data_IF_037235543936
#
_entry.id   IF_037235543936
#
_cell.length_a   1.000
_cell.length_b   1.000
_cell.length_c   1.000
_cell.angle_alpha   90.00
_cell.angle_beta   90.00
_cell.angle_gamma   90.00
#
_symmetry.space_group_name_H-M   'P 1'
#
loop_
_entity.id
_entity.type
_entity.pdbx_description
1 polymer ?
#
# COMPACT_ATOMS: atom_id res chain seq x y z
N UNK A 1 30.18 3.33 9.13
CA UNK A 1 28.70 4.53 8.65
C UNK A 1 28.49 5.50 8.11
N UNK A 2 28.97 5.86 7.11
CA UNK A 2 28.82 7.15 6.34
C UNK A 2 27.49 7.62 5.77
N UNK A 3 26.46 7.65 6.66
CA UNK A 3 25.12 8.56 6.78
C UNK A 3 25.39 9.40 5.27
N UNK A 4 24.70 9.66 4.21
CA UNK A 4 24.73 10.16 3.79
C UNK A 4 24.00 11.52 4.35
N UNK A 5 24.76 12.98 4.25
CA UNK A 5 25.05 13.99 4.54
C UNK A 5 23.66 14.83 4.75
N UNK A 6 22.80 14.62 3.14
CA UNK A 6 21.93 14.66 2.96
C UNK A 6 20.53 13.94 3.60
N UNK A 7 20.62 12.87 4.11
CA UNK A 7 19.72 12.19 4.68
C UNK A 7 18.42 11.73 3.51
N UNK A 8 18.77 11.35 2.28
CA UNK A 8 18.53 10.52 1.28
C UNK A 8 18.65 9.31 1.00
N UNK A 9 17.84 8.26 0.43
CA UNK A 9 17.87 6.75 0.74
C UNK A 9 17.84 6.42 -0.80
N UNK A 10 18.44 5.62 -1.20
CA UNK A 10 18.21 5.24 -2.89
C UNK A 10 18.12 3.76 -2.75
N UNK A 11 17.13 3.42 -3.23
CA UNK A 11 16.94 1.69 -3.09
C UNK A 11 16.25 1.43 -4.73
N UNK A 12 16.51 0.02 -5.37
CA UNK A 12 16.28 -0.63 -6.34
C UNK A 12 14.95 -0.81 -6.10
N UNK A 13 13.94 -1.10 -7.07
CA UNK A 13 12.20 -1.89 -7.01
C UNK A 13 12.24 -2.71 -8.11
N UNK A 14 13.17 -2.98 -9.20
CA UNK A 14 13.21 -3.92 -10.39
C UNK A 14 12.94 -3.81 -11.57
N UNK A 15 11.59 -3.00 -11.40
CA UNK A 15 11.15 -2.34 -12.51
C UNK A 15 10.05 -1.15 -12.32
N UNK A 16 9.75 -0.48 -13.42
CA UNK A 16 8.92 0.51 -13.33
C UNK A 16 7.41 0.16 -12.76
N UNK A 17 6.72 0.84 -11.85
CA UNK A 17 5.41 1.09 -11.31
C UNK A 17 4.53 0.90 -12.62
N UNK A 18 2.98 0.19 -12.74
CA UNK A 18 1.85 0.33 -13.47
C UNK A 18 1.40 1.96 -13.40
N UNK A 19 1.22 2.54 -12.19
CA UNK A 19 1.02 3.35 -11.12
C UNK A 19 0.62 3.59 -9.82
N UNK A 20 0.10 4.29 -9.09
CA UNK A 20 -0.02 4.78 -7.85
C UNK A 20 -1.27 4.90 -7.51
N UNK A 21 -2.19 4.46 -7.83
CA UNK A 21 -3.44 4.10 -7.41
C UNK A 21 -3.74 2.84 -6.55
N UNK A 22 -3.97 2.63 -5.06
CA UNK A 22 -3.35 1.79 -4.00
C UNK A 22 -4.96 0.69 -4.75
N UNK A 23 -6.17 1.47 -5.11
CA UNK A 23 -7.06 -0.02 -5.28
C UNK A 23 -6.64 -0.34 -7.15
N UNK A 24 -6.10 -0.19 -7.54
CA UNK A 24 -5.62 -0.70 -9.45
C UNK A 24 -4.70 -1.17 -9.64
N UNK A 25 -3.60 -1.06 -8.47
CA UNK A 25 -2.07 -1.66 -8.98
C UNK A 25 -2.55 -2.68 -7.76
N UNK A 26 -1.17 -4.15 -8.63
CA UNK A 26 -0.96 -5.40 -7.73
C UNK A 26 0.16 -5.60 -7.89
N UNK A 27 1.33 -4.72 -8.45
CA UNK A 27 2.22 -5.61 -8.08
C UNK A 27 3.81 -4.81 -6.27
N UNK A 28 4.40 -5.80 -6.87
CA UNK A 28 5.33 -5.19 -5.27
C UNK A 28 6.35 -3.72 -5.62
N UNK A 29 6.34 -3.58 -6.66
CA UNK A 29 7.06 -1.92 -7.15
C UNK A 29 6.38 -0.83 -6.78
N UNK A 30 4.91 -0.83 -6.78
CA UNK A 30 4.11 -0.14 -6.73
C UNK A 30 3.93 0.09 -4.83
N UNK A 31 3.92 -1.52 -4.14
CA UNK A 31 3.74 -1.62 -2.77
C UNK A 31 4.92 -0.57 -2.21
N UNK A 32 5.95 -0.62 -2.56
CA UNK A 32 7.38 -0.06 -2.16
C UNK A 32 7.55 1.61 -1.94
N UNK A 33 6.55 1.78 -3.40
CA UNK A 33 6.62 3.24 -3.47
C UNK A 33 5.09 4.10 -3.08
N UNK A 34 4.16 2.86 -2.42
CA UNK A 34 2.60 3.57 -1.89
C UNK A 34 3.34 3.18 -0.49
N UNK A 35 3.59 2.58 0.31
CA UNK A 35 4.27 2.57 1.54
C UNK A 35 4.98 3.97 2.19
N UNK A 36 5.37 4.66 1.10
CA UNK A 36 5.98 5.72 1.35
C UNK A 36 4.81 7.17 1.66
N UNK A 37 4.00 6.85 0.84
CA UNK A 37 2.95 7.51 0.13
C UNK A 37 1.47 7.77 1.06
N UNK A 38 1.26 6.64 1.45
CA UNK A 38 -0.24 6.41 2.48
C UNK A 38 0.06 5.27 3.49
N UNK A 39 -1.01 5.89 4.19
CA UNK A 39 -1.01 4.95 5.34
C UNK A 39 -2.26 4.56 6.09
N UNK A 40 -2.62 3.31 6.07
CA UNK A 40 -3.88 2.38 6.30
C UNK A 40 -3.95 2.70 7.93
N UNK A 41 -5.36 1.56 8.40
CA UNK A 41 -5.58 1.87 9.62
C UNK A 41 -4.92 1.49 10.54
N UNK A 42 -3.80 0.27 10.20
CA UNK A 42 -3.32 -0.64 10.56
C UNK A 42 -2.08 -0.89 10.12
N UNK A 43 -0.96 -1.15 10.78
CA UNK A 43 0.65 -1.03 10.07
C UNK A 43 1.14 -2.68 10.40
N UNK A 44 2.44 -3.27 10.42
CA UNK A 44 3.11 -4.05 10.35
C UNK A 44 4.38 -4.03 11.82
N UNK A 45 4.56 -4.39 12.20
CA UNK A 45 6.05 -4.51 13.29
C UNK A 45 6.95 -4.61 12.31
N UNK A 46 8.22 -3.45 11.85
CA UNK A 46 8.96 -4.71 10.80
C UNK A 46 9.55 -5.80 11.03
N UNK A 47 10.00 -5.62 12.47
CA UNK A 47 10.75 -6.92 12.72
C UNK A 47 9.66 -8.57 12.79
N UNK A 48 8.63 -7.92 13.57
CA UNK A 48 7.85 -9.09 14.64
C UNK A 48 6.52 -9.42 13.87
N UNK A 49 6.01 -8.29 12.86
CA UNK A 49 4.79 -8.76 12.00
C UNK A 49 3.53 -8.17 12.77
N UNK A 50 3.51 -8.31 13.96
CA UNK A 50 2.51 -7.80 15.13
C UNK A 50 1.80 -6.41 14.12
N UNK A 51 0.50 -6.55 14.60
CA UNK A 51 -0.04 -5.75 14.12
C UNK A 51 0.25 -4.44 14.83
N UNK A 52 0.08 -2.84 14.72
CA UNK A 52 0.39 -1.99 15.26
C UNK A 52 -0.44 -0.64 15.01
N UNK A 53 -0.95 0.30 15.46
CA UNK A 53 -1.60 1.06 15.45
C UNK A 53 -0.96 1.94 13.89
N UNK A 54 -1.90 3.14 13.37
CA UNK A 54 -1.36 3.57 12.37
C UNK A 54 -2.30 4.67 12.23
N UNK A 55 -3.30 4.69 11.18
CA UNK A 55 -3.94 6.28 10.78
C UNK A 55 -5.48 5.71 12.21
N UNK A 56 -5.27 4.93 12.60
CA UNK A 56 -6.40 4.23 13.67
C UNK A 56 -4.93 4.31 15.15
N UNK A 57 -5.44 4.94 16.12
CA UNK A 57 -4.57 5.01 17.16
C UNK A 57 -5.08 3.52 18.15
N UNK A 58 -6.11 2.92 18.15
CA UNK A 58 -7.20 2.01 18.84
C UNK A 58 -7.98 1.38 18.28
N UNK A 59 -8.47 0.21 18.62
CA UNK A 59 -9.76 -0.50 18.00
C UNK A 59 -10.14 -1.50 18.94
N UNK A 60 -11.74 -1.41 19.02
CA UNK A 60 -12.02 -2.42 20.03
C UNK A 60 -12.79 -4.16 19.12
N UNK A 61 -12.63 -5.10 19.74
CA UNK A 61 -13.79 -5.96 18.95
C UNK A 61 -14.65 -6.57 19.89
N UNK A 62 -15.90 -7.00 19.02
CA UNK A 62 -16.96 -7.64 19.87
C UNK A 62 -16.42 -8.66 20.18
N UNK A 63 -17.13 -9.28 21.36
CA UNK A 63 -17.20 -11.25 21.45
C UNK A 63 -17.00 -12.08 20.83
N UNK A 64 -18.48 -11.95 20.21
CA UNK A 64 -18.08 -12.72 18.56
C UNK A 64 -17.14 -12.65 17.52
N UNK A 65 -16.55 -11.42 17.34
CA UNK A 65 -15.70 -11.33 16.30
C UNK A 65 -16.12 -10.95 15.21
N UNK A 66 -16.93 -10.10 15.22
CA UNK A 66 -18.08 -9.94 14.19
C UNK A 66 -17.83 -8.03 14.01
N UNK A 67 -17.97 -7.38 14.65
CA UNK A 67 -17.39 -6.30 15.06
C UNK A 67 -16.36 -5.47 15.33
N UNK A 68 -15.56 -4.65 14.45
CA UNK A 68 -14.58 -3.83 14.62
C UNK A 68 -14.55 -2.76 14.71
N UNK A 69 -14.62 -1.85 16.01
CA UNK A 69 -14.67 -0.40 15.57
C UNK A 69 -12.98 0.14 16.09
N UNK A 70 -13.02 1.19 14.50
CA UNK A 70 -11.65 1.84 14.93
C UNK A 70 -11.71 3.14 15.47
N UNK A 71 -10.78 3.87 16.15
CA UNK A 71 -10.63 4.73 16.33
C UNK A 71 -9.64 5.29 15.79
N UNK A 72 -9.81 6.66 15.19
CA UNK A 72 -8.93 7.48 14.15
C UNK A 72 -7.76 8.47 14.81
N UNK A 73 -6.68 8.44 14.23
CA UNK A 73 -5.73 9.43 15.42
C UNK A 73 -5.66 11.08 14.68
N UNK A 74 -6.61 11.82 15.86
CA UNK A 74 -7.02 13.15 15.74
C UNK A 74 -5.47 13.86 15.10
N UNK A 75 -4.45 13.50 14.88
CA UNK A 75 -3.22 14.01 14.40
C UNK A 75 -3.09 13.79 12.74
N UNK A 76 -3.92 12.65 12.46
CA UNK A 76 -3.73 11.80 11.11
C UNK A 76 -4.10 12.92 10.27
N UNK A 77 -3.38 13.34 9.03
CA UNK A 77 -3.44 14.25 8.28
C UNK A 77 -2.92 14.16 7.09
N UNK A 78 -3.50 14.69 5.82
CA UNK A 78 -3.53 14.34 4.44
C UNK A 78 -1.96 15.30 4.39
N UNK A 79 -1.37 15.44 2.84
CA UNK A 79 -0.32 15.95 3.00
C UNK A 79 -0.05 17.33 2.68
N UNK A 80 -1.64 17.52 2.15
CA UNK A 80 -2.05 18.77 2.00
C UNK A 80 -2.36 19.91 3.38
N UNK A 81 -2.59 19.60 4.48
CA UNK A 81 -2.75 19.90 5.57
C UNK A 81 -4.34 19.65 6.42
N UNK A 82 -5.27 18.70 5.19
CA UNK A 82 -6.38 18.37 5.63
C UNK A 82 -6.93 17.18 6.55
N UNK A 83 -7.46 17.23 7.20
CA UNK A 83 -7.35 15.85 8.37
C UNK A 83 -7.62 14.71 7.92
N UNK A 84 -7.14 13.62 7.95
CA UNK A 84 -7.89 12.17 7.81
C UNK A 84 -9.01 11.67 8.39
N UNK A 85 -9.79 11.46 7.45
CA UNK A 85 -11.26 11.41 8.46
C UNK A 85 -11.74 9.60 8.23
N UNK A 86 -12.82 9.29 9.07
CA UNK A 86 -13.93 8.54 8.78
C UNK A 86 -14.37 8.38 7.36
N UNK A 87 -14.54 9.61 6.78
CA UNK A 87 -15.66 9.48 5.72
C UNK A 87 -14.67 9.14 4.19
N UNK A 88 -13.58 9.51 4.41
CA UNK A 88 -12.24 9.36 3.75
C UNK A 88 -11.93 7.56 3.34
N UNK A 89 -12.45 7.23 4.07
CA UNK A 89 -12.27 5.46 4.16
C UNK A 89 -13.59 4.95 3.88
N UNK A 90 -14.73 5.81 4.04
CA UNK A 90 -15.79 5.76 3.65
C UNK A 90 -15.93 5.78 2.37
N UNK A 91 -15.54 6.73 1.59
CA UNK A 91 -15.20 7.02 0.34
C UNK A 91 -14.04 5.91 -0.67
N UNK A 92 -12.86 5.84 0.15
CA UNK A 92 -12.45 4.75 -0.51
C UNK A 92 -13.12 3.28 -0.42
N UNK A 93 -13.51 2.67 0.34
CA UNK A 93 -13.93 1.44 0.40
C UNK A 93 -15.20 1.32 -0.97
N UNK A 94 -16.37 2.20 -0.73
CA UNK A 94 -17.00 2.48 -1.74
C UNK A 94 -16.56 2.65 -3.18
N UNK A 95 -15.84 3.28 -3.32
CA UNK A 95 -14.80 3.51 -4.55
C UNK A 95 -13.95 1.77 -5.16
N UNK A 96 -13.58 1.54 -3.88
CA UNK A 96 -12.54 0.01 -3.99
C UNK A 96 -14.16 -0.88 -4.57
N UNK A 97 -15.22 -1.14 -3.41
CA UNK A 97 -16.11 -2.06 -4.32
C UNK A 97 -17.01 -1.38 -5.39
N UNK A 98 -16.91 -0.48 -6.25
CA UNK A 98 -18.12 -0.13 -6.97
C UNK A 98 -17.18 -1.20 -8.22
N UNK A 99 -18.36 -1.56 -9.03
CA UNK A 99 -18.21 -2.36 -10.28
C UNK A 99 -17.68 -2.07 -11.33
N UNK A 100 -17.78 -0.45 -11.16
CA UNK A 100 -17.37 0.25 -12.50
C UNK A 100 -15.90 0.33 -12.51
N UNK A 101 -15.15 0.66 -11.31
CA UNK A 101 -13.55 0.19 -11.11
C UNK A 101 -12.90 -0.53 -11.66
N UNK A 102 -13.20 -1.97 -11.44
CA UNK A 102 -12.98 -2.88 -11.45
C UNK A 102 -11.78 -3.52 -10.32
N UNK A 103 -11.63 -3.06 -9.58
CA UNK A 103 -10.19 -3.47 -8.58
C UNK A 103 -9.97 -5.25 -8.51
N UNK A 104 -8.68 -5.05 -8.93
CA UNK A 104 -8.36 -6.16 -9.28
C UNK A 104 -8.90 -7.17 -7.46
N UNK A 105 -8.08 -6.50 -6.67
CA UNK A 105 -8.11 -6.64 -4.99
C UNK A 105 -9.46 -6.76 -4.20
N UNK A 106 -10.54 -6.50 -5.17
CA UNK A 106 -11.77 -5.67 -4.17
C UNK A 106 -12.22 -7.24 -3.14
N UNK A 107 -11.83 -8.14 -3.46
CA UNK A 107 -12.36 -9.70 -3.17
C UNK A 107 -11.71 -9.33 -1.19
N UNK A 108 -10.71 -8.98 -1.27
CA UNK A 108 -9.76 -8.29 -0.56
C UNK A 108 -11.00 -7.81 0.93
N UNK A 109 -12.29 -7.19 0.78
CA UNK A 109 -13.20 -6.60 1.52
C UNK A 109 -14.47 -7.76 1.45
N UNK A 110 -14.02 -8.98 0.97
CA UNK A 110 -15.11 -9.75 0.92
C UNK A 110 -15.46 -10.19 2.51
N UNK A 111 -15.03 -10.48 3.42
CA UNK A 111 -15.12 -10.38 4.60
C UNK A 111 -16.11 -9.33 5.16
N UNK A 112 -16.12 -8.52 5.49
CA UNK A 112 -16.91 -7.71 5.18
C UNK A 112 -18.85 -7.65 5.17
N UNK A 113 -19.96 -7.34 5.56
CA UNK A 113 -21.15 -7.72 5.45
C UNK A 113 -21.62 -7.18 4.36
N UNK A 114 -21.69 -7.65 3.03
CA UNK A 114 -22.68 -7.30 1.82
C UNK A 114 -21.74 -6.36 0.93
N UNK A 115 -20.07 -6.80 1.53
CA UNK A 115 -19.29 -6.10 0.06
C UNK A 115 -19.12 -6.91 -0.78
N UNK A 116 -19.57 -7.92 -1.07
CA UNK A 116 -19.06 -8.99 -2.24
C UNK A 116 -20.29 -9.04 -2.97
N UNK A 117 -21.71 -8.65 -2.34
CA UNK A 117 -22.89 -8.49 -2.83
C UNK A 117 -22.66 -7.04 -3.92
N UNK A 118 -22.39 -6.26 -3.32
CA UNK A 118 -22.29 -4.96 -3.34
C UNK A 118 -21.31 -4.90 -4.94
N UNK A 119 -20.17 -5.20 -4.69
CA UNK A 119 -19.15 -5.42 -5.93
C UNK A 119 -19.37 -6.15 -6.74
N UNK A 120 -20.43 -7.30 -7.36
CA UNK A 120 -20.89 -8.05 -7.83
C UNK A 120 -22.23 -7.70 -8.36
N UNK A 121 -22.65 -6.14 -8.27
CA UNK A 121 -23.51 -5.57 -8.77
C UNK A 121 -25.29 -6.28 -7.88
N UNK A 122 -25.18 -6.98 -7.34
CA UNK A 122 -26.22 -7.79 -6.76
C UNK A 122 -26.72 -6.87 -5.45
N UNK A 123 -26.27 -5.68 -5.26
CA UNK A 123 -26.72 -4.95 -4.19
C UNK A 123 -26.14 -3.38 -4.68
N UNK A 124 -27.05 -2.28 -5.00
CA UNK A 124 -26.34 -1.08 -5.78
C UNK A 124 -26.52 0.40 -4.69
N UNK A 125 -26.99 -0.20 -3.41
CA UNK A 125 -26.59 0.77 -1.93
C UNK A 125 -25.50 0.68 -0.78
N UNK A 126 -24.48 1.47 -1.54
CA UNK A 126 -23.40 1.39 -0.30
C UNK A 126 -23.62 0.91 0.74
N UNK A 127 -25.07 2.07 1.74
CA UNK A 127 -25.25 2.15 3.06
C UNK A 127 -25.46 0.65 3.61
N UNK A 128 -26.08 -0.28 2.61
CA UNK A 128 -26.25 -1.88 3.16
C UNK A 128 -24.83 -1.98 3.38
N UNK A 129 -23.41 -2.53 2.94
CA UNK A 129 -22.09 -2.50 2.90
C UNK A 129 -21.95 -2.55 4.69
N UNK A 130 -21.06 -3.55 5.36
CA UNK A 130 -21.09 -3.52 6.52
C UNK A 130 -20.09 -2.85 7.19
N UNK A 131 -20.02 -1.65 6.77
CA UNK A 131 -18.97 -0.09 7.08
C UNK A 131 -19.78 0.91 7.21
N UNK A 132 -19.17 1.82 8.52
CA UNK A 132 -20.16 3.06 8.66
C UNK A 132 -18.89 3.72 9.66
N UNK A 133 -19.60 5.20 9.18
CA UNK A 133 -18.62 6.18 9.77
C UNK A 133 -19.61 6.88 10.79
N UNK A 134 -20.20 6.73 12.17
CA UNK A 134 -20.38 7.19 12.88
C UNK A 134 -20.48 8.60 13.28
N UNK A 135 -19.29 9.28 13.44
CA UNK A 135 -18.29 10.39 13.50
C UNK A 135 -17.08 10.48 12.28
N UNK A 136 -16.51 11.86 12.82
CA UNK A 136 -15.29 12.20 11.36
C UNK A 136 -14.09 11.43 12.24
N UNK A 137 -14.42 10.39 13.36
CA UNK A 137 -12.79 9.69 13.91
C UNK A 137 -13.51 8.24 14.37
N UNK A 138 -14.79 7.74 13.71
CA UNK A 138 -14.87 6.41 14.19
C UNK A 138 -15.01 5.82 12.56
N UNK A 139 -14.75 4.25 12.99
CA UNK A 139 -14.96 3.73 11.67
C UNK A 139 -15.23 2.32 12.19
N UNK A 140 -16.73 1.54 11.58
CA UNK A 140 -16.96 0.29 12.56
C UNK A 140 -17.47 -0.36 11.45
N UNK A 141 -16.53 -1.59 11.85
CA UNK A 141 -17.13 -2.92 10.27
C UNK A 141 -17.46 -3.98 10.75
N UNK A 142 -18.82 -4.37 10.16
CA UNK A 142 -19.49 -5.83 10.47
C UNK A 142 -19.32 -6.29 9.63
N UNK A 143 -18.64 -7.65 10.12
CA UNK A 143 -18.34 -8.83 9.25
C UNK A 143 -19.45 -10.26 8.94
N UNK A 144 -19.04 -10.67 8.12
CA UNK A 144 -20.21 -11.50 7.36
C UNK A 144 -20.25 -12.74 8.29
N UNK A 145 -18.70 -13.23 9.13
CA UNK A 145 -17.91 -14.30 9.78
C UNK A 145 -17.06 -13.89 10.77
N UNK A 146 -16.47 -14.12 11.86
CA UNK A 146 -15.71 -14.19 12.57
C UNK A 146 -13.91 -14.10 11.48
N UNK A 147 -13.31 -13.44 11.32
CA UNK A 147 -12.27 -13.49 10.69
C UNK A 147 -11.37 -13.18 11.35
N UNK A 148 -10.01 -14.42 11.97
CA UNK A 148 -8.87 -14.00 12.77
C UNK A 148 -8.33 -12.53 12.33
N UNK A 149 -7.53 -12.84 10.89
CA UNK A 149 -6.75 -12.41 10.56
C UNK A 149 -7.64 -10.90 9.52
N UNK A 150 -8.38 -10.22 10.15
CA UNK A 150 -9.50 -9.46 9.50
C UNK A 150 -7.84 -7.80 10.07
N UNK A 151 -7.96 -7.80 10.90
CA UNK A 151 -6.57 -6.38 11.00
C UNK A 151 -5.32 -7.13 9.95
N UNK A 152 -4.94 -8.13 9.88
CA UNK A 152 -3.81 -8.26 8.79
C UNK A 152 -4.04 -7.71 7.13
N UNK A 153 -5.35 -8.18 7.16
CA UNK A 153 -5.86 -7.14 5.80
C UNK A 153 -6.02 -6.13 5.92
N UNK A 154 -6.30 -4.95 6.71
CA UNK A 154 -6.14 -4.09 7.07
C UNK A 154 -5.09 -3.11 6.71
N UNK A 155 -3.42 -3.57 6.83
CA UNK A 155 -2.46 -3.68 6.51
C UNK A 155 -1.78 -3.02 5.10
N UNK A 156 -2.72 -3.76 4.42
CA UNK A 156 -2.51 -4.01 3.02
C UNK A 156 -2.87 -2.52 2.27
N UNK A 157 -1.86 -1.68 1.01
CA UNK A 157 -2.64 -0.81 -0.04
C UNK A 157 -4.01 -1.05 -0.45
N UNK A 158 -4.49 -1.87 -0.20
CA UNK A 158 -6.10 -1.82 -1.30
C UNK A 158 -7.02 -1.70 0.28
N UNK A 159 -6.66 -1.19 1.44
CA UNK A 159 -7.47 -1.08 2.57
C UNK A 159 -7.24 0.46 2.84
N UNK A 160 -5.57 1.31 2.07
CA UNK A 160 -5.85 2.35 2.57
C UNK A 160 -6.55 3.69 1.67
N UNK A 161 -6.66 4.44 2.17
CA UNK A 161 -7.84 6.13 1.97
C UNK A 161 -7.10 6.50 1.19
N UNK A 162 -7.84 6.96 0.55
CA UNK A 162 -7.23 8.23 -0.61
C UNK A 162 -7.97 9.38 -0.92
N UNK A 163 -7.68 10.65 -1.09
CA UNK A 163 -7.91 11.82 -0.91
C UNK A 163 -9.15 12.18 -1.45
N UNK A 164 -10.95 12.22 -1.06
CA UNK A 164 -11.78 12.40 -1.96
C UNK A 164 -11.37 13.91 -2.83
N UNK A 165 -11.43 14.44 -2.30
CA UNK A 165 -11.44 15.76 -3.07
C UNK A 165 -10.74 16.00 -4.41
N UNK A 166 -9.59 15.49 -3.86
CA UNK A 166 -7.83 15.30 -5.04
C UNK A 166 -9.01 14.36 -6.28
N UNK A 167 -8.84 12.86 -5.50
CA UNK A 167 -9.67 11.92 -6.68
C UNK A 167 -10.48 12.95 -7.66
N UNK A 168 -11.79 13.57 -6.93
CA UNK A 168 -13.11 13.89 -7.65
C UNK A 168 -12.75 15.23 -8.39
N UNK A 169 -11.48 15.74 -8.42
CA UNK A 169 -10.69 17.20 -8.78
C UNK A 169 -10.17 16.68 -9.84
N UNK A 170 -10.08 15.62 -10.22
CA UNK A 170 -9.15 14.84 -11.54
C UNK A 170 -10.11 14.13 -12.56
N UNK A 171 -11.63 13.54 -12.10
CA UNK A 171 -12.27 12.95 -12.81
C UNK A 171 -13.46 12.65 -11.81
N UNK A 172 -14.09 11.35 -12.53
CA UNK A 172 -14.83 10.55 -11.45
C UNK A 172 -14.56 9.49 -10.27
N UNK A 173 -14.87 8.86 -9.36
CA UNK A 173 -14.13 8.11 -8.62
C UNK A 173 -13.80 6.74 -9.04
N UNK A 174 -14.45 6.28 -10.21
CA UNK A 174 -14.63 5.33 -11.30
C UNK A 174 -13.37 5.42 -12.25
N UNK A 175 -12.57 6.90 -12.35
CA UNK A 175 -11.76 6.92 -13.44
C UNK A 175 -10.63 6.16 -13.26
N UNK A 176 -10.00 5.43 -14.05
CA UNK A 176 -8.88 4.49 -13.80
C UNK A 176 -7.39 4.96 -14.57
N UNK A 177 -7.60 6.07 -15.38
CA UNK A 177 -6.69 6.97 -16.18
C UNK A 177 -6.63 8.38 -15.44
N UNK A 178 -7.24 8.47 -14.40
CA UNK A 178 -7.10 10.10 -13.83
C UNK A 178 -5.12 10.13 -12.94
N UNK A 179 -5.36 11.70 -13.71
CA UNK A 179 -4.23 12.10 -13.14
C UNK A 179 -4.21 12.38 -11.77
N UNK A 180 -4.93 11.99 -10.68
CA UNK A 180 -4.63 12.40 -9.43
C UNK A 180 -3.20 11.42 -8.83
N UNK A 181 -3.11 10.71 -9.42
CA UNK A 181 -1.70 9.89 -8.91
C UNK A 181 -0.25 10.25 -9.42
N UNK A 182 -0.54 11.74 -10.27
CA UNK A 182 1.10 12.18 -10.49
C UNK A 182 1.29 13.60 -10.03
N UNK A 183 2.64 13.44 -9.84
CA UNK A 183 3.69 14.83 -9.04
C UNK A 183 2.63 15.75 -9.47
N UNK A 184 2.75 16.50 -8.18
CA UNK A 184 1.94 17.77 -7.83
C UNK A 184 0.66 17.53 -7.54
N UNK A 185 -0.37 16.51 -7.86
CA UNK A 185 -1.46 16.30 -8.33
C UNK A 185 -1.93 14.97 -6.85
N UNK A 186 -1.30 14.46 -6.59
CA UNK A 186 -0.75 13.33 -5.75
C UNK A 186 -1.05 13.51 -4.22
N UNK A 187 -2.24 13.71 -3.43
CA UNK A 187 -2.24 13.49 -1.72
C UNK A 187 -2.26 12.78 -1.14
N UNK A 188 -1.40 12.11 -0.23
CA UNK A 188 -1.28 10.89 0.51
C UNK A 188 -1.07 11.28 2.13
N UNK A 189 -1.06 10.39 2.67
CA UNK A 189 -1.22 10.37 4.17
C UNK A 189 -0.04 9.81 5.07
N UNK A 190 0.60 9.30 4.37
CA UNK A 190 2.14 8.48 4.70
C UNK A 190 3.33 9.68 5.10
N UNK A 191 4.24 9.08 5.12
CA UNK A 191 5.46 10.06 6.09
C UNK A 191 6.19 10.40 4.85
N UNK A 192 5.87 10.50 3.54
CA UNK A 192 6.53 11.06 2.15
C UNK A 192 5.55 11.96 1.48
N UNK A 193 5.54 12.54 0.45
CA UNK A 193 4.85 13.10 -0.61
C UNK A 193 5.60 13.23 -1.79
N UNK A 194 4.76 12.67 -2.98
CA UNK A 194 5.59 12.28 -4.05
C UNK A 194 6.15 13.73 -4.98
N UNK A 195 6.99 13.85 -4.91
CA UNK A 195 8.06 15.29 -5.43
C UNK A 195 8.23 14.96 -7.50
N UNK A 196 8.21 13.81 -7.61
CA UNK A 196 9.26 13.41 -9.23
C UNK A 196 8.62 12.19 -9.28
N UNK A 197 8.39 11.73 -10.76
CA UNK A 197 8.17 10.91 -11.57
C UNK A 197 8.77 10.76 -12.84
N UNK A 198 9.75 10.08 -12.89
CA UNK A 198 10.46 10.40 -14.43
C UNK A 198 10.34 8.87 -14.77
N UNK A 199 9.59 8.38 -15.79
CA UNK A 199 9.36 6.93 -16.22
C UNK A 199 10.66 6.15 -17.15
N UNK A 200 10.97 4.98 -16.03
CA UNK A 200 11.87 3.97 -16.52
C UNK A 200 13.65 5.19 -15.91
N UNK A 201 13.63 5.54 -15.00
CA UNK A 201 14.64 6.49 -14.39
C UNK A 201 14.18 6.57 -13.05
N UNK A 202 13.50 7.04 -12.41
CA UNK A 202 13.10 7.33 -10.83
C UNK A 202 11.78 8.13 -10.47
N UNK A 203 12.03 7.87 -9.06
CA UNK A 203 10.57 8.44 -8.37
C UNK A 203 11.31 8.61 -7.12
N UNK A 204 10.99 10.25 -6.89
CA UNK A 204 11.06 10.58 -6.24
C UNK A 204 10.07 11.27 -4.89
N UNK A 205 10.32 11.16 -3.32
CA UNK A 205 9.37 11.18 -2.33
C UNK A 205 10.02 11.69 -1.51
N UNK A 206 9.99 13.40 -0.96
CA UNK A 206 10.45 13.90 0.07
C UNK A 206 9.70 13.85 1.55
N UNK A 207 9.94 13.94 2.77
CA UNK A 207 9.20 14.02 3.75
C UNK A 207 8.00 15.16 4.04
N UNK A 208 6.95 14.41 4.62
CA UNK A 208 5.84 14.71 4.29
C UNK A 208 6.03 15.73 5.92
N UNK A 209 5.58 17.05 5.78
CA UNK A 209 5.68 18.07 6.92
C UNK A 209 4.23 18.00 8.25
N UNK A 210 3.22 17.23 7.07
CA UNK A 210 2.27 16.72 8.30
C UNK A 210 2.01 15.78 8.43
N UNK A 211 2.45 14.59 8.31
CA UNK A 211 2.59 13.29 8.94
C UNK A 211 2.68 13.28 10.08
N UNK A 212 1.45 12.64 10.80
CA UNK A 212 1.44 12.68 12.53
C UNK A 212 2.25 12.35 13.31
N UNK A 213 3.64 11.32 12.63
CA UNK A 213 4.85 10.81 12.90
C UNK A 213 5.65 11.91 12.75
N UNK A 214 5.24 12.74 12.57
CA UNK A 214 7.10 13.27 11.34
C UNK A 214 7.94 13.42 12.60
N UNK A 215 8.31 13.54 13.91
CA UNK A 215 9.54 13.39 14.17
C UNK A 215 10.36 12.21 14.07
N UNK A 216 9.43 10.88 14.14
CA UNK A 216 10.08 9.84 13.44
C UNK A 216 10.54 9.37 12.38
N UNK A 217 10.20 10.26 11.40
CA UNK A 217 10.86 10.31 10.03
C UNK A 217 12.27 10.65 9.95
N UNK A 218 13.25 10.05 9.47
CA UNK A 218 14.63 10.37 9.79
C UNK A 218 15.26 11.10 8.13
N UNK A 219 14.46 10.35 7.37
CA UNK A 219 14.74 10.41 6.14
C UNK A 219 13.95 11.90 5.25
N UNK A 220 14.80 12.73 4.53
CA UNK A 220 14.68 14.16 3.74
C UNK A 220 13.83 13.23 2.99
N UNK A 221 14.60 11.98 1.98
CA UNK A 221 14.12 11.82 0.72
C UNK A 221 14.05 10.18 0.12
N UNK A 222 13.27 10.18 -0.46
CA UNK A 222 13.46 8.21 -0.90
C UNK A 222 13.54 8.43 -2.60
N UNK A 223 14.56 7.81 -3.27
CA UNK A 223 14.43 7.78 -4.74
C UNK A 223 14.41 6.03 -5.13
N UNK A 224 13.18 5.94 -5.40
CA UNK A 224 13.32 4.75 -5.91
C UNK A 224 13.86 4.30 -7.48
N UNK A 225 14.53 3.43 -7.78
CA UNK A 225 14.91 3.32 -9.63
C UNK A 225 14.47 1.89 -9.71
N UNK A 226 13.92 2.33 -10.85
CA UNK A 226 13.41 0.90 -11.68
C UNK A 226 14.48 0.48 -12.56
N UNK A 227 15.11 0.04 -11.56
CA UNK A 227 16.50 -1.00 -12.56
C UNK A 227 16.38 -2.31 -12.32
N UNK A 228 16.49 -2.97 -13.13
CA UNK A 228 16.85 -4.61 -13.09
C UNK A 228 17.61 -5.38 -11.54
N UNK A 229 17.12 -6.30 -11.47
CA UNK A 229 18.16 -7.03 -10.35
C UNK A 229 19.52 -7.06 -10.26
N UNK A 230 20.31 -7.07 -11.59
CA UNK A 230 21.85 -7.05 -12.07
C UNK A 230 22.03 -5.85 -11.72
N UNK A 231 21.54 -4.96 -12.46
CA UNK A 231 21.46 -3.67 -12.57
C UNK A 231 21.49 -2.43 -10.61
N UNK A 232 20.89 -3.51 -10.07
CA UNK A 232 20.47 -3.08 -8.51
C UNK A 232 22.10 -3.27 -7.55
N UNK A 233 22.28 -4.28 -8.18
CA UNK A 233 23.36 -5.22 -7.62
C UNK A 233 24.86 -4.51 -7.96
N UNK A 234 24.99 -4.13 -9.52
CA UNK A 234 26.06 -3.51 -9.79
C UNK A 234 26.05 -1.79 -9.01
N UNK A 235 24.81 -1.07 -9.41
CA UNK A 235 24.81 0.10 -8.37
C UNK A 235 25.20 0.21 -6.97
N UNK A 236 24.79 -1.07 -6.13
CA UNK A 236 25.04 -1.36 -4.77
C UNK A 236 26.35 -1.23 -4.49
N UNK A 237 27.55 -1.99 -5.41
CA UNK A 237 28.56 -2.11 -5.40
C UNK A 237 29.48 -0.95 -5.32
N UNK A 238 29.06 -0.03 -6.59
CA UNK A 238 29.46 1.20 -6.86
C UNK A 238 29.46 2.30 -5.77
N UNK A 239 28.58 2.41 -4.77
CA UNK A 239 27.57 2.98 -3.34
C UNK A 239 26.77 3.85 -4.39
N UNK A 240 25.78 3.44 -5.52
CA UNK A 240 24.99 4.28 -6.33
C UNK A 240 23.90 3.65 -5.29
N UNK A 241 23.26 2.63 -4.77
CA UNK A 241 22.24 2.36 -4.21
C UNK A 241 22.78 2.01 -2.94
N UNK A 242 21.48 2.30 -1.32
CA UNK A 242 21.49 2.03 -0.45
C UNK A 242 21.02 0.67 -0.06
N UNK A 243 20.00 0.08 -0.57
CA UNK A 243 19.76 -1.22 -0.61
C UNK A 243 18.88 -1.44 -2.03
N UNK A 244 19.12 -2.94 -2.54
CA UNK A 244 18.55 -3.26 -3.44
C UNK A 244 17.43 -4.27 -3.04
N UNK A 245 16.20 -4.34 -3.98
CA UNK A 245 15.18 -5.21 -3.94
C UNK A 245 15.32 -7.10 -3.45
N UNK A 246 16.66 -7.54 -4.20
CA UNK A 246 16.90 -8.41 -3.98
C UNK A 246 18.29 -8.76 -4.29
N UNK A 247 18.94 -9.68 -4.35
CA UNK A 247 20.26 -10.02 -4.81
C UNK A 247 20.61 -11.34 -5.87
N UNK A 248 20.87 -11.68 -6.88
CA UNK A 248 20.88 -11.84 -7.76
C UNK A 248 21.00 -13.94 -7.07
N UNK A 249 20.29 -14.60 -7.38
CA UNK A 249 20.92 -16.16 -7.27
C UNK A 249 22.62 -16.43 -7.33
N UNK A 250 23.29 -16.56 -8.51
CA UNK A 250 24.53 -16.08 -8.57
C UNK A 250 25.35 -15.66 -7.42
N UNK A 251 24.98 -14.20 -7.00
CA UNK A 251 25.99 -13.90 -6.08
C UNK A 251 25.52 -14.08 -5.15
N UNK A 252 24.74 -14.86 -4.11
CA UNK A 252 24.62 -15.39 -3.04
C UNK A 252 25.42 -15.75 -2.36
N UNK A 253 26.42 -16.88 -2.66
CA UNK A 253 27.53 -17.60 -1.99
C UNK A 253 28.29 -16.58 -2.03
N UNK A 254 29.04 -15.76 -2.68
CA UNK A 254 29.75 -14.90 -2.90
C UNK A 254 29.61 -13.44 -1.98
N UNK A 255 28.60 -13.03 -1.66
CA UNK A 255 28.38 -12.07 -0.47
C UNK A 255 28.45 -12.59 0.80
N UNK A 256 27.89 -13.91 1.50
CA UNK A 256 27.99 -14.62 2.14
C UNK A 256 29.44 -14.86 2.77
N UNK A 257 30.32 -14.97 1.70
CA UNK A 257 31.82 -15.76 2.17
C UNK A 257 32.64 -14.45 2.15
N UNK A 258 32.16 -13.39 1.80
CA UNK A 258 33.56 -12.21 1.08
C UNK A 258 32.68 -10.79 2.00
N UNK A 259 31.50 -10.52 2.14
CA UNK A 259 30.60 -9.48 2.82
C UNK A 259 29.38 -9.75 3.29
N UNK A 260 29.68 -10.90 4.47
CA UNK A 260 28.38 -11.41 5.00
C UNK A 260 27.68 -10.33 5.69
N UNK A 261 27.69 -8.90 6.15
CA UNK A 261 27.26 -8.15 6.68
C UNK A 261 26.53 -7.56 6.02
N UNK A 262 27.01 -7.37 4.66
CA UNK A 262 26.16 -6.95 3.56
C UNK A 262 24.90 -7.73 3.10
N UNK A 263 24.38 -8.90 3.05
CA UNK A 263 23.59 -9.63 2.73
C UNK A 263 22.65 -10.11 3.98
N UNK A 264 21.42 -9.66 3.85
CA UNK A 264 20.33 -10.64 4.77
C UNK A 264 19.87 -11.47 4.29
N UNK A 265 19.14 -12.55 5.09
CA UNK A 265 18.13 -13.44 4.79
C UNK A 265 17.38 -13.31 5.92
N UNK A 266 15.44 -12.95 5.46
CA UNK A 266 14.44 -12.51 6.10
C UNK A 266 13.56 -13.75 5.85
N UNK A 267 12.87 -14.01 6.61
CA UNK A 267 11.72 -14.85 6.69
C UNK A 267 10.31 -14.09 5.44
N UNK A 268 10.19 -14.51 4.68
CA UNK A 268 9.07 -13.78 3.67
C UNK A 268 7.67 -14.81 3.85
N UNK A 269 7.05 -13.86 4.15
CA UNK A 269 5.44 -14.19 4.17
C UNK A 269 4.54 -14.84 2.52
N UNK A 270 4.60 -15.47 1.80
CA UNK A 270 4.39 -15.23 0.55
C UNK A 270 4.41 -16.43 -0.06
N UNK A 271 3.21 -16.55 -1.36
CA UNK A 271 3.01 -18.25 -1.77
C UNK A 271 3.67 -17.63 -3.21
N UNK A 272 4.43 -18.08 -4.05
CA UNK A 272 4.89 -18.19 -5.12
C UNK A 272 3.87 -19.47 -5.90
N UNK A 273 2.99 -19.03 -7.03
CA UNK A 273 2.39 -20.35 -8.00
C UNK A 273 2.60 -19.90 -9.35
N UNK A 274 2.15 -20.94 -10.34
CA UNK A 274 1.43 -20.53 -11.66
C UNK A 274 0.45 -20.48 -12.05
N UNK A 275 -0.33 -19.73 -12.71
CA UNK A 275 -1.41 -19.58 -13.09
C UNK A 275 -1.37 -19.86 -14.51
N UNK A 276 -2.31 -21.21 -14.63
CA UNK A 276 -2.62 -21.93 -15.57
C UNK A 276 -3.92 -21.59 -16.77
N UNK A 277 -3.65 -21.13 -17.68
CA UNK A 277 -4.74 -20.60 -18.74
C UNK A 277 -5.43 -22.41 -19.33
N UNK A 278 -6.34 -22.88 -18.51
CA UNK A 278 -6.67 -24.80 -18.80
C UNK A 278 -8.07 -24.13 -19.46
N UNK A 279 -8.55 -22.82 -19.90
CA UNK A 279 -9.83 -22.31 -21.38
C UNK A 279 -9.23 -22.33 -22.34
N UNK A 280 -8.00 -21.80 -22.52
CA UNK A 280 -7.37 -22.00 -23.77
C UNK A 280 -5.95 -22.68 -24.32
N UNK A 281 -5.45 -22.75 -25.37
CA UNK A 281 -4.13 -23.05 -25.66
C UNK A 281 -4.13 -24.63 -25.32
N UNK A 282 -2.73 -25.24 -25.03
CA UNK A 282 -2.34 -26.31 -25.20
C UNK A 282 -2.57 -26.90 -23.56
N UNK A 283 -2.61 -26.27 -22.85
CA UNK A 283 -3.28 -26.54 -21.78
C UNK A 283 -4.58 -27.19 -21.08
N UNK A 284 -5.61 -26.97 -21.96
CA UNK A 284 -6.66 -27.13 -21.98
C UNK A 284 -7.29 -28.78 -21.86
N UNK A 285 -6.45 -29.77 -22.44
CA UNK A 285 -6.55 -31.30 -22.25
C UNK A 285 -6.17 -31.53 -20.23
N UNK A 286 -6.71 -31.48 -19.47
CA UNK A 286 -5.91 -32.08 -18.18
C UNK A 286 -5.67 -33.15 -18.31
N UNK A 287 -4.90 -33.78 -19.16
CA UNK A 287 -3.97 -34.71 -19.19
C UNK A 287 -2.52 -34.68 -19.65
#
# INVERSE_FOLDING_TARGET
EQGNENQEFYIGIGTEPEGLDPHLVTGVPEHYVLLSLLEGLTTLHPETLAIEPAVAQSWDISEDGLCYTFHLNPSASWSNGDRVTSNDFMFSFERMLTPALGAPYAYMLYSIRNAEAFNKGELNDFSMVGVKAPDSSTLVFELKTPTPYFLNLSTHYTWWPVHPQTVLAHGEMTDRISKWTKPGNFVGNGPFTLKDWRLNHSIKVEKNPYYHAYENVRLEAIHFLPISIDAEERAFRSDQLHITSTVPIPRIDWYQSNQPDRINFDTYLGVYYYLINTKNGPLKDPR
#
